data_IF_127938274254
#
_entry.id   IF_127938274254
#
_cell.length_a   1.000
_cell.length_b   1.000
_cell.length_c   1.000
_cell.angle_alpha   90.00
_cell.angle_beta   90.00
_cell.angle_gamma   90.00
#
_symmetry.space_group_name_H-M   'P 1'
#
loop_
_entity.id
_entity.type
_entity.pdbx_description
1 polymer ?
#
# COMPACT_ATOMS: atom_id res chain seq x y z
N UNK A 1 -12.50 -21.97 -13.39
CA UNK A 1 -12.81 -21.07 -12.32
C UNK A 1 -13.66 -20.20 -13.18
N UNK A 2 -15.08 -20.26 -13.12
CA UNK A 2 -16.32 -19.51 -13.73
C UNK A 2 -16.45 -18.46 -12.98
N UNK A 3 -16.39 -16.83 -13.33
CA UNK A 3 -16.74 -16.30 -12.55
C UNK A 3 -18.50 -15.48 -12.56
N UNK A 4 -19.62 -16.18 -11.81
CA UNK A 4 -20.34 -15.92 -12.08
C UNK A 4 -20.95 -14.73 -13.02
N UNK A 5 -22.26 -14.87 -13.89
CA UNK A 5 -22.73 -14.19 -14.67
C UNK A 5 -22.98 -12.73 -13.75
N UNK A 6 -23.10 -13.11 -12.86
CA UNK A 6 -24.16 -11.70 -11.62
C UNK A 6 -22.94 -10.40 -11.74
N UNK A 7 -21.50 -11.02 -11.13
CA UNK A 7 -20.33 -10.57 -10.60
C UNK A 7 -20.10 -9.08 -11.90
N UNK A 8 -19.82 -10.27 -13.26
CA UNK A 8 -19.98 -9.05 -14.55
C UNK A 8 -20.58 -8.34 -15.31
N UNK A 9 -22.13 -8.80 -14.97
CA UNK A 9 -22.57 -7.61 -15.03
C UNK A 9 -22.84 -6.78 -14.56
N UNK A 10 -22.60 -6.76 -12.94
CA UNK A 10 -22.63 -5.69 -11.98
C UNK A 10 -21.39 -5.31 -12.26
N UNK A 11 -20.19 -5.77 -12.26
CA UNK A 11 -18.86 -4.91 -12.51
C UNK A 11 -19.18 -3.90 -14.08
N UNK A 12 -19.45 -4.28 -15.22
CA UNK A 12 -19.68 -3.93 -16.45
C UNK A 12 -20.81 -2.63 -16.01
N UNK A 13 -21.84 -2.71 -15.51
CA UNK A 13 -22.63 -1.32 -14.83
C UNK A 13 -21.63 -0.69 -13.83
N UNK A 14 -20.90 -0.76 -12.86
CA UNK A 14 -20.23 0.17 -11.99
C UNK A 14 -19.10 0.72 -12.91
N UNK A 15 -17.96 0.35 -14.22
CA UNK A 15 -17.49 0.39 -15.06
C UNK A 15 -18.29 1.77 -16.01
N UNK A 16 -19.12 1.29 -16.80
CA UNK A 16 -20.19 2.13 -17.65
C UNK A 16 -20.53 3.52 -16.85
N UNK A 17 -21.19 3.76 -15.80
CA UNK A 17 -21.78 4.83 -14.80
C UNK A 17 -20.77 5.60 -14.47
N UNK A 18 -19.32 5.08 -14.51
CA UNK A 18 -17.96 5.56 -13.96
C UNK A 18 -17.78 5.88 -12.52
N UNK A 19 -18.61 4.74 -11.65
CA UNK A 19 -18.38 4.87 -10.23
C UNK A 19 -16.90 4.13 -10.21
N UNK A 20 -16.41 3.05 -11.20
CA UNK A 20 -15.14 2.58 -10.99
C UNK A 20 -14.10 3.55 -10.69
N UNK A 21 -13.83 4.81 -12.11
CA UNK A 21 -13.00 5.77 -12.36
C UNK A 21 -12.98 6.84 -10.42
N UNK A 22 -14.31 6.99 -10.69
CA UNK A 22 -14.73 8.00 -9.46
C UNK A 22 -14.12 7.15 -7.90
N UNK A 23 -14.05 5.70 -7.75
CA UNK A 23 -13.54 4.90 -6.52
C UNK A 23 -12.26 4.73 -7.04
N UNK A 24 -11.39 4.84 -8.16
CA UNK A 24 -10.53 4.93 -8.22
C UNK A 24 -9.30 6.06 -7.43
N UNK A 25 -9.96 7.23 -8.42
CA UNK A 25 -9.52 8.40 -8.07
C UNK A 25 -9.51 9.40 -6.52
N UNK A 26 -10.46 8.62 -5.61
CA UNK A 26 -11.01 8.70 -4.10
C UNK A 26 -10.02 7.79 -3.97
N UNK A 27 -9.82 6.32 -4.07
CA UNK A 27 -8.95 5.52 -3.34
C UNK A 27 -7.24 6.03 -3.43
N UNK A 28 -6.81 6.56 -4.65
CA UNK A 28 -5.66 7.33 -5.12
C UNK A 28 -5.34 8.69 -4.00
N UNK A 29 -6.09 9.66 -3.73
CA UNK A 29 -6.09 10.73 -2.75
C UNK A 29 -5.94 9.88 -1.69
N UNK A 30 -6.72 8.46 -0.85
CA UNK A 30 -6.54 8.46 0.35
C UNK A 30 -5.46 7.32 1.04
N UNK A 31 -5.26 6.94 -0.46
CA UNK A 31 -3.16 6.11 0.08
C UNK A 31 -2.30 7.12 -0.07
N UNK A 32 -2.47 7.91 -1.21
CA UNK A 32 -1.24 9.14 -0.87
C UNK A 32 -1.24 9.75 0.42
N UNK A 33 -2.39 10.11 0.56
CA UNK A 33 -2.15 10.90 2.49
C UNK A 33 -1.51 9.69 3.73
N UNK A 34 -2.44 8.86 3.19
CA UNK A 34 -1.87 7.63 4.10
C UNK A 34 -0.35 7.09 4.17
N UNK A 35 0.34 7.27 3.06
CA UNK A 35 1.39 7.07 2.76
C UNK A 35 2.47 8.67 3.16
N UNK A 36 1.87 9.54 2.86
CA UNK A 36 2.65 10.75 3.31
C UNK A 36 2.65 10.46 4.85
N UNK A 37 1.54 10.52 5.92
CA UNK A 37 1.82 10.40 7.06
C UNK A 37 2.69 9.17 7.21
N UNK A 38 2.47 7.59 6.69
CA UNK A 38 3.62 6.82 7.05
C UNK A 38 5.12 6.94 7.05
N UNK A 39 5.32 7.63 5.66
CA UNK A 39 6.69 7.86 5.25
C UNK A 39 7.09 9.21 6.24
N UNK A 40 6.26 10.09 6.46
CA UNK A 40 6.53 10.99 7.37
C UNK A 40 6.95 10.70 8.90
N UNK A 41 6.51 9.90 8.97
CA UNK A 41 6.59 8.94 10.70
C UNK A 41 7.83 8.26 10.75
N UNK A 42 8.16 7.75 9.54
CA UNK A 42 9.20 6.78 9.54
C UNK A 42 10.67 7.51 9.39
N UNK A 43 10.65 8.65 8.74
CA UNK A 43 11.90 9.90 8.95
C UNK A 43 11.97 10.09 10.12
N UNK A 44 11.07 10.81 10.83
CA UNK A 44 11.08 11.01 12.40
C UNK A 44 11.45 10.18 13.09
N UNK A 45 10.92 9.10 13.14
CA UNK A 45 11.81 8.08 14.22
C UNK A 45 13.07 7.89 14.20
N UNK A 46 13.22 7.13 12.69
CA UNK A 46 14.19 6.30 12.74
C UNK A 46 15.41 7.36 11.40
N UNK A 47 14.96 8.63 11.26
CA UNK A 47 15.99 9.51 10.71
C UNK A 47 16.59 8.92 9.51
N UNK A 48 18.07 9.00 9.59
CA UNK A 48 19.62 8.96 9.05
C UNK A 48 19.52 6.97 8.72
N UNK A 49 18.79 6.39 10.13
CA UNK A 49 18.82 4.90 9.93
C UNK A 49 18.02 4.38 9.01
N UNK A 50 17.22 4.79 8.05
CA UNK A 50 16.28 4.00 7.45
C UNK A 50 16.50 4.48 5.73
N UNK A 51 16.49 3.75 4.96
CA UNK A 51 16.04 4.22 3.33
C UNK A 51 15.15 3.83 2.31
N UNK A 52 14.14 4.84 2.50
CA UNK A 52 12.80 4.54 2.02
C UNK A 52 12.43 4.27 0.15
N UNK A 53 12.03 3.31 -0.40
CA UNK A 53 12.27 2.89 -1.93
C UNK A 53 10.92 2.88 -2.15
N UNK A 54 10.29 2.77 -3.61
CA UNK A 54 9.16 2.06 -4.49
C UNK A 54 8.12 3.06 -3.96
N UNK A 55 8.64 4.58 -3.31
CA UNK A 55 7.51 5.82 -3.31
C UNK A 55 6.53 6.46 -4.10
N UNK A 56 6.82 5.64 -5.51
CA UNK A 56 5.89 6.35 -6.58
C UNK A 56 4.98 5.16 -7.03
N UNK A 57 4.82 4.05 -6.63
CA UNK A 57 3.65 2.91 -7.12
C UNK A 57 3.06 2.12 -5.97
N UNK A 58 1.44 2.04 -6.43
CA UNK A 58 1.20 0.58 -5.56
C UNK A 58 0.72 1.12 -4.35
N UNK A 59 0.83 0.04 -3.38
CA UNK A 59 0.14 -0.27 -1.69
C UNK A 59 0.64 -0.34 -0.90
N UNK A 60 2.28 -0.58 -1.03
CA UNK A 60 3.36 -0.69 -0.45
C UNK A 60 4.44 0.40 -0.28
N UNK A 61 5.44 0.03 0.57
CA UNK A 61 6.65 1.07 0.38
C UNK A 61 7.64 0.04 0.67
N UNK A 62 8.97 0.11 0.23
CA UNK A 62 10.16 -0.58 0.87
C UNK A 62 11.03 0.12 1.67
N UNK A 63 11.30 -0.21 3.40
CA UNK A 63 12.07 0.48 3.89
C UNK A 63 12.98 -0.40 4.32
N UNK A 64 13.96 0.18 4.21
CA UNK A 64 15.30 -0.76 3.84
C UNK A 64 16.50 -0.03 5.64
N UNK A 65 16.38 -1.25 6.66
CA UNK A 65 17.12 -0.65 7.58
C UNK A 65 18.46 -0.70 8.10
N UNK A 66 19.32 0.76 7.84
CA UNK A 66 20.74 0.36 8.04
C UNK A 66 20.98 0.12 9.21
N UNK A 67 22.05 -1.16 8.70
CA UNK A 67 22.92 -2.18 9.90
C UNK A 67 21.79 -3.04 10.38
N UNK A 68 20.72 -3.90 10.09
CA UNK A 68 19.48 -4.48 10.42
C UNK A 68 19.45 -5.75 9.44
N UNK A 69 20.03 -6.78 9.97
CA UNK A 69 19.40 -8.04 8.92
C UNK A 69 18.94 -8.51 8.93
N UNK A 70 17.47 -8.54 8.82
CA UNK A 70 16.20 -9.56 8.63
C UNK A 70 16.47 -10.89 8.73
N UNK A 71 16.42 -11.22 9.70
CA UNK A 71 16.75 -12.69 10.19
C UNK A 71 15.56 -13.52 10.64
N UNK A 72 14.66 -14.60 10.25
CA UNK A 72 13.60 -15.17 11.08
C UNK A 72 13.56 -15.35 12.76
N UNK A 73 14.70 -14.68 13.16
CA UNK A 73 14.90 -14.47 14.69
C UNK A 73 14.54 -13.30 15.17
N UNK A 74 14.56 -12.21 14.28
CA UNK A 74 13.81 -11.05 14.51
C UNK A 74 12.57 -10.76 14.46
N UNK A 75 11.80 -11.39 13.58
CA UNK A 75 10.33 -11.63 13.02
C UNK A 75 9.76 -12.01 14.42
N UNK A 76 10.24 -13.29 15.51
CA UNK A 76 9.73 -13.96 16.51
C UNK A 76 10.18 -12.86 17.72
N UNK A 77 10.85 -12.25 18.07
CA UNK A 77 10.92 -11.35 18.48
C UNK A 77 9.71 -10.13 18.75
N UNK A 78 9.19 -9.90 17.64
CA UNK A 78 7.73 -8.81 17.04
C UNK A 78 6.48 -9.26 17.38
N UNK A 79 6.19 -10.52 17.86
CA UNK A 79 4.95 -11.25 18.24
C UNK A 79 4.25 -11.44 16.67
N UNK A 80 4.26 -11.60 15.99
CA UNK A 80 3.80 -11.90 14.15
C UNK A 80 4.45 -13.29 13.91
#
# INVERSE_FOLDING_TARGET
MFTPSIYQLALSNFIKEGYFERHINKMKKLYKGKRKILIDKLKDEFKSSIKISGDSIGLYIVVEFKNVIFTDQIFKISGW
#
